data_IF_946852402798
#
_entry.id   IF_946852402798
#
_cell.length_a   1.000
_cell.length_b   1.000
_cell.length_c   1.000
_cell.angle_alpha   90.00
_cell.angle_beta   90.00
_cell.angle_gamma   90.00
#
_symmetry.space_group_name_H-M   'P 1'
#
loop_
_entity.id
_entity.type
_entity.pdbx_description
1 polymer ?
#
# COMPACT_ATOMS: atom_id res chain seq x y z
N UNK A 1 -10.81 -12.59 9.59
CA UNK A 1 -10.81 -11.46 8.12
C UNK A 1 -11.54 -12.29 7.27
N UNK A 2 -12.70 -13.30 7.39
CA UNK A 2 -13.14 -14.30 6.05
C UNK A 2 -14.27 -13.64 5.76
N UNK A 3 -14.56 -12.48 5.02
CA UNK A 3 -15.70 -12.12 4.64
C UNK A 3 -16.30 -13.40 3.91
N UNK A 4 -17.54 -13.93 4.34
CA UNK A 4 -18.25 -14.80 3.35
C UNK A 4 -18.08 -14.18 1.56
N UNK A 5 -18.38 -15.29 0.74
CA UNK A 5 -18.44 -14.92 -0.55
C UNK A 5 -19.17 -13.95 -1.00
N UNK A 6 -20.04 -13.33 -0.26
CA UNK A 6 -20.85 -12.08 -0.34
C UNK A 6 -19.56 -10.59 -0.06
N UNK A 7 -18.94 -10.70 1.18
CA UNK A 7 -18.05 -9.84 1.39
C UNK A 7 -16.93 -9.41 0.55
N UNK A 8 -16.22 -11.05 -0.22
CA UNK A 8 -15.08 -10.97 -1.12
C UNK A 8 -15.85 -9.86 -2.12
N UNK A 9 -17.43 -10.76 -2.66
CA UNK A 9 -17.83 -9.71 -3.80
C UNK A 9 -17.88 -8.67 -4.13
N UNK A 10 -18.71 -8.24 -2.72
CA UNK A 10 -18.85 -6.92 -2.60
C UNK A 10 -17.45 -5.92 -2.76
N UNK A 11 -16.53 -6.52 -2.03
CA UNK A 11 -15.13 -5.69 -2.07
C UNK A 11 -14.22 -6.00 -3.62
N UNK A 12 -14.99 -7.19 -4.07
CA UNK A 12 -13.89 -6.90 -5.26
C UNK A 12 -14.85 -6.03 -6.57
N UNK A 13 -16.01 -5.78 -6.45
CA UNK A 13 -16.64 -5.49 -7.41
C UNK A 13 -16.64 -3.46 -7.60
N UNK A 14 -15.40 -3.11 -8.00
CA UNK A 14 -15.55 -1.93 -8.40
C UNK A 14 -16.76 -0.96 -8.80
N UNK A 15 -17.01 0.38 -8.58
CA UNK A 15 -17.90 1.16 -8.80
C UNK A 15 -17.51 1.54 -10.32
N UNK A 16 -16.69 1.85 -9.98
CA UNK A 16 -15.55 2.48 -11.61
C UNK A 16 -14.08 2.24 -11.66
N UNK A 17 -13.49 2.23 -12.77
CA UNK A 17 -12.09 1.86 -12.94
C UNK A 17 -11.47 2.95 -13.99
N UNK A 18 -10.80 4.00 -14.03
CA UNK A 18 -9.52 4.34 -14.79
C UNK A 18 -8.11 4.26 -14.96
N UNK A 19 -7.64 4.57 -15.94
CA UNK A 19 -6.19 4.58 -16.01
C UNK A 19 -6.31 6.40 -16.00
N UNK A 20 -5.43 6.92 -15.11
CA UNK A 20 -5.53 8.51 -14.74
C UNK A 20 -4.01 8.92 -14.78
N UNK A 21 -3.45 10.44 -15.17
CA UNK A 21 -2.30 11.20 -14.36
C UNK A 21 -2.77 12.38 -14.39
N UNK A 22 -1.89 12.82 -13.87
CA UNK A 22 -2.31 14.50 -13.80
C UNK A 22 -1.73 15.14 -14.61
N UNK A 23 -2.16 16.71 -14.70
CA UNK A 23 -1.81 17.46 -15.51
C UNK A 23 -0.64 17.99 -15.69
N UNK A 24 -0.32 18.44 -14.39
CA UNK A 24 0.87 19.65 -13.79
C UNK A 24 2.52 18.77 -14.05
N UNK A 25 3.27 19.66 -14.22
CA UNK A 25 4.35 19.31 -14.61
C UNK A 25 5.58 18.44 -13.36
N UNK A 26 4.57 18.69 -11.85
CA UNK A 26 5.35 18.02 -10.86
C UNK A 26 5.22 16.81 -11.00
N UNK A 27 4.08 15.63 -11.96
CA UNK A 27 3.59 14.33 -11.92
C UNK A 27 5.15 13.65 -12.31
N UNK A 28 6.13 13.94 -13.32
CA UNK A 28 7.57 13.77 -13.73
C UNK A 28 8.14 13.28 -12.28
N UNK A 29 7.90 13.56 -11.01
CA UNK A 29 8.67 13.31 -9.49
C UNK A 29 7.89 12.03 -9.11
N UNK A 30 6.38 11.43 -10.04
CA UNK A 30 6.29 10.57 -9.25
C UNK A 30 6.56 9.20 -9.50
N UNK A 31 6.02 7.98 -9.36
CA UNK A 31 6.19 6.75 -10.08
C UNK A 31 5.62 6.51 -11.57
N UNK A 32 4.50 6.47 -11.45
CA UNK A 32 3.54 7.01 -12.79
C UNK A 32 2.88 7.93 -13.07
N UNK A 33 1.22 7.96 -12.99
CA UNK A 33 0.33 9.15 -13.17
C UNK A 33 0.24 10.15 -12.11
N UNK A 34 0.88 10.21 -11.09
CA UNK A 34 0.93 10.85 -9.99
C UNK A 34 -0.66 10.78 -9.37
N UNK A 35 -1.28 9.87 -9.63
CA UNK A 35 -3.26 9.67 -8.85
C UNK A 35 -3.13 9.61 -7.54
N UNK A 36 -2.40 9.44 -6.91
CA UNK A 36 -2.24 9.41 -5.51
C UNK A 36 -1.96 10.84 -4.65
N UNK A 37 -0.60 11.44 -5.12
CA UNK A 37 -0.82 12.62 -4.28
C UNK A 37 -1.79 13.35 -5.53
N UNK A 38 -2.41 13.53 -6.27
CA UNK A 38 -3.24 14.49 -6.84
C UNK A 38 -4.64 14.24 -6.01
N UNK A 39 -4.55 13.31 -5.92
CA UNK A 39 -6.00 12.75 -5.30
C UNK A 39 -6.18 13.49 -3.76
N UNK A 40 -4.94 13.17 -2.91
CA UNK A 40 -4.65 13.85 -1.65
C UNK A 40 -4.28 15.30 -1.81
N UNK A 41 -4.04 16.01 -2.40
CA UNK A 41 -4.00 17.00 -2.95
C UNK A 41 -5.13 17.55 -2.88
N UNK A 42 -6.19 17.60 -3.60
CA UNK A 42 -7.31 17.82 -4.04
C UNK A 42 -7.97 17.44 -2.63
N UNK A 43 -8.04 16.77 -2.25
CA UNK A 43 -9.00 16.36 -0.81
C UNK A 43 -8.71 17.09 0.68
N UNK A 44 -6.92 17.48 0.61
CA UNK A 44 -6.64 18.76 1.44
C UNK A 44 -7.12 20.64 0.67
N UNK A 45 -7.11 20.95 -0.58
CA UNK A 45 -7.92 21.59 -1.09
C UNK A 45 -8.71 21.60 -1.03
N UNK A 46 -10.19 20.62 -0.87
CA UNK A 46 -11.52 21.18 -0.97
C UNK A 46 -11.26 21.14 1.00
N UNK A 47 -10.71 21.28 1.90
CA UNK A 47 -10.95 20.66 3.38
C UNK A 47 -11.62 19.25 3.79
N UNK A 48 -11.52 18.67 2.86
CA UNK A 48 -12.30 17.17 2.99
C UNK A 48 -10.84 16.34 4.33
N UNK A 49 -9.84 16.55 3.87
CA UNK A 49 -9.48 15.99 5.08
C UNK A 49 -7.66 17.29 5.48
N UNK A 50 -7.58 16.88 6.95
CA UNK A 50 -6.25 17.92 7.54
C UNK A 50 -4.77 17.22 7.29
N UNK A 51 -4.75 16.54 6.71
CA UNK A 51 -3.85 15.40 6.81
C UNK A 51 -3.38 14.01 5.78
N UNK A 52 -2.33 13.82 5.67
CA UNK A 52 -2.40 11.78 4.87
C UNK A 52 -1.08 11.74 5.39
N UNK A 53 -1.47 10.76 5.89
CA UNK A 53 -0.26 9.43 6.53
C UNK A 53 0.09 8.48 5.45
N UNK A 54 1.21 8.97 4.60
CA UNK A 54 2.17 8.18 3.85
C UNK A 54 3.81 8.04 3.78
N UNK A 55 4.08 7.26 3.11
CA UNK A 55 5.59 6.86 3.40
C UNK A 55 6.58 7.96 2.43
N UNK A 56 7.78 7.76 3.53
CA UNK A 56 8.97 8.57 2.66
C UNK A 56 9.83 7.87 2.99
N UNK A 57 11.02 8.68 2.20
CA UNK A 57 12.35 8.45 2.26
C UNK A 57 12.79 9.07 3.74
N UNK A 58 13.43 7.88 4.18
CA UNK A 58 14.32 8.19 5.78
C UNK A 58 15.43 9.02 5.36
N UNK A 59 15.75 10.23 6.33
CA UNK A 59 16.87 11.42 5.85
C UNK A 59 18.16 10.66 6.48
N UNK A 60 18.06 9.93 7.03
CA UNK A 60 19.13 8.87 7.58
C UNK A 60 20.07 7.66 6.15
N UNK A 61 18.94 7.17 6.21
CA UNK A 61 19.11 5.96 5.24
C UNK A 61 17.99 6.05 4.12
N UNK A 62 19.41 5.94 2.98
CA UNK A 62 18.60 6.14 1.28
C UNK A 62 17.65 4.80 1.32
N UNK A 63 16.73 5.27 -0.04
CA UNK A 63 15.51 4.19 -0.17
C UNK A 63 14.65 3.61 1.06
N UNK A 64 14.76 3.80 2.41
CA UNK A 64 14.37 2.75 3.62
C UNK A 64 13.38 3.82 3.62
N UNK A 65 12.13 3.33 3.80
CA UNK A 65 11.22 4.09 3.93
C UNK A 65 10.41 4.10 4.93
N UNK A 66 9.67 5.22 5.52
CA UNK A 66 9.51 6.06 6.93
C UNK A 66 7.66 6.41 6.91
N UNK A 67 7.45 6.17 7.88
CA UNK A 67 5.96 6.60 7.64
C UNK A 67 6.36 8.27 8.17
N UNK A 68 4.76 8.97 7.46
CA UNK A 68 5.11 10.66 7.26
C UNK A 68 3.27 10.99 7.29
N UNK A 69 3.48 12.31 8.25
CA UNK A 69 2.52 12.72 8.08
C UNK A 69 2.34 14.43 7.10
N UNK A 70 1.84 14.33 6.26
CA UNK A 70 2.02 15.46 5.14
C UNK A 70 0.54 16.17 5.33
N UNK A 71 0.57 17.24 5.68
CA UNK A 71 -0.44 18.51 6.81
C UNK A 71 -0.47 19.68 5.24
N UNK A 72 0.26 19.32 3.95
CA UNK A 72 0.43 20.45 2.78
C UNK A 72 0.30 19.96 1.88
N UNK A 73 0.09 20.80 0.49
CA UNK A 73 0.07 20.15 -0.67
C UNK A 73 1.55 20.09 -0.78
N UNK A 74 2.50 21.08 -0.60
CA UNK A 74 3.81 20.98 -1.27
C UNK A 74 4.41 19.82 -0.30
N UNK A 75 4.11 19.05 1.02
CA UNK A 75 4.46 18.08 1.54
C UNK A 75 4.70 17.01 0.74
N UNK A 76 3.08 16.88 0.11
CA UNK A 76 2.34 16.04 -0.69
C UNK A 76 3.49 15.74 -2.45
N UNK A 77 3.98 17.38 -2.61
CA UNK A 77 4.94 17.10 -3.89
C UNK A 77 5.65 16.69 -3.35
N UNK A 78 6.89 16.78 -2.24
CA UNK A 78 8.19 16.53 -2.14
C UNK A 78 8.41 15.07 -1.52
N UNK A 79 7.39 14.02 -1.18
CA UNK A 79 6.99 13.08 -1.12
C UNK A 79 6.52 12.41 -2.40
N UNK A 80 6.88 12.42 -3.15
CA UNK A 80 6.28 11.40 -4.49
C UNK A 80 7.19 10.27 -4.77
N UNK A 81 6.93 9.22 -5.85
CA UNK A 81 7.61 8.31 -5.94
C UNK A 81 6.71 7.02 -4.83
N UNK A 82 7.79 5.69 -5.25
CA UNK A 82 7.77 4.51 -4.49
C UNK A 82 9.04 4.08 -4.08
N UNK A 83 8.53 3.55 -2.78
CA UNK A 83 9.79 3.40 -2.36
C UNK A 83 9.80 1.65 -1.69
N UNK A 84 10.87 0.45 -2.58
CA UNK A 84 10.58 -0.84 -2.06
C UNK A 84 10.99 -1.14 -0.70
N UNK A 85 10.71 -0.83 0.14
CA UNK A 85 11.16 -1.40 1.40
C UNK A 85 10.02 -1.06 2.31
N UNK A 86 9.97 -1.86 3.65
CA UNK A 86 9.06 -2.61 4.44
C UNK A 86 8.96 -0.71 5.14
N UNK A 87 7.30 -0.30 5.25
CA UNK A 87 7.20 0.46 6.22
C UNK A 87 5.95 0.49 6.76
N UNK A 88 5.24 1.03 7.57
CA UNK A 88 3.48 1.22 7.83
C UNK A 88 3.72 2.67 8.13
N UNK A 89 2.81 3.45 7.42
CA UNK A 89 2.49 5.07 7.31
C UNK A 89 1.45 5.39 8.78
N UNK A 90 0.77 4.25 9.40
CA UNK A 90 0.15 4.11 10.16
C UNK A 90 1.63 4.47 11.86
N UNK A 91 2.28 3.91 11.25
CA UNK A 91 3.54 4.06 12.75
C UNK A 91 3.76 5.24 13.11
N UNK A 92 3.65 6.27 12.21
CA UNK A 92 3.97 7.95 12.23
C UNK A 92 3.10 8.33 12.97
N UNK A 93 1.86 7.43 12.72
CA UNK A 93 0.53 8.18 13.93
C UNK A 93 1.02 7.88 15.80
N UNK A 94 1.39 9.20 16.43
CA UNK A 94 1.61 9.00 17.29
C UNK A 94 0.80 9.72 18.71
N UNK A 95 -0.57 9.05 18.77
CA UNK A 95 -1.47 9.73 19.27
C UNK A 95 -1.18 10.68 20.57
N UNK A 96 -0.21 10.90 21.15
CA UNK A 96 0.37 11.49 22.08
C UNK A 96 0.68 13.17 21.80
N UNK A 97 0.81 13.44 20.90
CA UNK A 97 1.67 14.47 20.16
C UNK A 97 0.00 15.04 19.14
N UNK A 98 -0.98 14.16 19.07
CA UNK A 98 -2.25 14.65 18.34
C UNK A 98 -2.13 16.12 18.05
N UNK A 99 -2.30 16.52 19.19
CA UNK A 99 -2.35 18.58 19.58
C UNK A 99 -1.80 19.09 19.29
N UNK A 100 -0.61 18.50 19.00
CA UNK A 100 0.59 19.70 18.77
C UNK A 100 0.81 19.85 17.02
N UNK A 101 0.01 18.57 15.90
CA UNK A 101 -0.02 18.24 14.94
C UNK A 101 -1.06 19.44 14.13
N UNK A 102 -2.25 19.04 14.97
CA UNK A 102 -3.22 19.34 14.02
C UNK A 102 -4.00 20.88 15.03
N UNK A 103 -3.78 21.29 16.23
CA UNK A 103 -4.54 21.90 17.07
C UNK A 103 -6.23 21.49 17.29
N UNK A 104 -6.39 20.20 16.90
CA UNK A 104 -7.77 19.92 16.93
C UNK A 104 -7.51 18.75 17.74
N UNK A 105 -8.71 18.24 18.29
CA UNK A 105 -8.91 16.84 18.63
C UNK A 105 -9.23 15.84 17.60
N UNK A 106 -8.96 14.27 17.57
CA UNK A 106 -9.11 13.15 16.81
C UNK A 106 -10.27 13.73 16.30
N UNK A 107 -11.73 13.65 17.09
CA UNK A 107 -12.74 14.03 16.39
C UNK A 107 -13.33 15.16 15.47
N UNK A 108 -12.77 16.01 15.48
CA UNK A 108 -13.07 17.20 14.43
C UNK A 108 -11.90 16.81 13.49
N UNK A 109 -10.66 16.27 13.62
CA UNK A 109 -9.66 15.82 12.69
C UNK A 109 -10.11 14.61 11.20
N UNK A 110 -9.96 14.60 9.75
CA UNK A 110 -9.94 14.14 9.01
C UNK A 110 -8.94 13.86 8.57
N UNK A 111 -8.06 12.50 7.80
CA UNK A 111 -6.87 12.16 7.65
C UNK A 111 -7.53 11.21 6.44
N UNK A 112 -6.26 11.24 5.25
CA UNK A 112 -6.10 10.21 4.21
C UNK A 112 -4.82 9.14 4.86
N UNK A 113 -5.37 7.73 4.30
CA UNK A 113 -4.11 6.85 4.82
C UNK A 113 -3.51 6.18 3.38
N UNK A 114 -2.58 6.49 2.91
CA UNK A 114 -1.77 5.67 1.64
C UNK A 114 -1.15 4.46 2.47
N UNK A 115 -1.58 3.40 1.87
CA UNK A 115 -0.22 1.87 2.15
C UNK A 115 -0.88 0.88 1.00
N UNK A 116 -0.25 -0.32 1.58
CA UNK A 116 -0.29 -1.67 1.10
C UNK A 116 -1.99 -1.96 1.83
N UNK A 117 -1.74 -2.47 0.85
CA UNK A 117 -3.34 -3.45 0.96
C UNK A 117 -3.28 -4.19 2.77
N UNK A 118 -2.32 -5.13 3.07
CA UNK A 118 -2.55 -5.84 4.13
C UNK A 118 -2.38 -4.28 5.45
N UNK A 119 -2.17 -3.01 5.49
CA UNK A 119 -1.61 -2.18 5.99
C UNK A 119 -3.32 -1.56 6.03
N UNK A 120 -4.34 -1.46 4.92
CA UNK A 120 -5.85 -0.89 4.67
C UNK A 120 -6.56 -1.88 5.57
N UNK A 121 -6.28 -3.11 5.61
CA UNK A 121 -7.27 -4.28 5.86
C UNK A 121 -6.95 -4.18 7.87
N UNK A 122 -5.52 -3.88 7.45
CA UNK A 122 -5.56 -3.86 9.76
C UNK A 122 -6.17 -2.78 10.12
N UNK A 123 -6.09 -1.23 9.30
CA UNK A 123 -6.91 -0.41 9.88
C UNK A 123 -8.13 -0.75 9.85
N UNK A 124 -9.13 -0.97 8.96
CA UNK A 124 -10.57 -1.40 8.74
C UNK A 124 -10.92 -2.29 9.73
N UNK A 125 -9.99 -3.45 10.13
CA UNK A 125 -10.33 -4.14 11.35
C UNK A 125 -10.21 -3.40 12.99
N UNK A 126 -9.21 -2.62 12.86
CA UNK A 126 -8.88 -1.63 14.04
C UNK A 126 -10.69 -0.37 13.92
N UNK A 127 -10.71 -0.43 13.15
CA UNK A 127 -12.11 1.05 13.47
C UNK A 127 -13.49 0.22 13.53
N UNK A 128 -13.03 -1.32 13.06
CA UNK A 128 -14.69 -2.39 12.94
C UNK A 128 -14.44 -2.97 14.05
N UNK A 129 -13.37 -2.63 15.20
CA UNK A 129 -13.51 -3.67 16.85
C UNK A 129 -13.89 -2.42 17.74
N UNK A 130 -14.66 -3.36 18.47
CA UNK A 130 -15.17 -2.22 19.85
C UNK A 130 -14.18 -2.83 21.06
N UNK A 131 -13.51 -1.56 21.06
CA UNK A 131 -12.52 -1.22 22.33
C UNK A 131 -12.78 -0.93 23.94
N UNK A 132 -12.78 -1.81 24.66
CA UNK A 132 -13.45 -1.68 26.03
C UNK A 132 -13.01 -0.49 26.54
N UNK A 133 -11.76 0.15 26.35
CA UNK A 133 -10.73 0.69 26.73
C UNK A 133 -10.01 1.90 26.10
N UNK A 134 -10.72 2.20 25.49
CA UNK A 134 -10.87 3.39 24.95
C UNK A 134 -9.91 4.60 24.11
N UNK A 135 -8.68 4.64 24.57
CA UNK A 135 -7.86 5.82 24.09
C UNK A 135 -7.10 5.51 23.12
N UNK A 136 -6.68 3.76 21.97
CA UNK A 136 -5.70 3.91 20.90
C UNK A 136 -6.73 3.84 19.70
N UNK A 137 -8.10 3.56 19.33
CA UNK A 137 -9.52 4.00 18.91
C UNK A 137 -9.41 5.04 18.32
N UNK A 138 -9.41 6.16 19.20
CA UNK A 138 -9.33 7.23 18.64
C UNK A 138 -8.78 7.98 17.37
N UNK A 139 -7.74 8.00 17.57
CA UNK A 139 -7.01 8.08 15.90
C UNK A 139 -7.01 7.41 15.20
N UNK A 140 -7.09 6.19 15.20
CA UNK A 140 -7.72 5.12 13.91
C UNK A 140 -8.97 5.15 13.27
N UNK A 141 -9.95 5.80 14.19
CA UNK A 141 -11.58 6.56 13.74
C UNK A 141 -11.23 7.68 13.06
N UNK A 142 -10.12 8.61 13.27
CA UNK A 142 -9.89 9.97 12.13
C UNK A 142 -9.29 9.72 10.46
N UNK A 143 -9.31 8.80 10.64
CA UNK A 143 -9.13 8.08 8.95
C UNK A 143 -10.36 7.94 8.54
N UNK A 144 -10.41 8.97 7.39
CA UNK A 144 -11.58 8.66 6.99
C UNK A 144 -11.50 8.16 5.61
N UNK A 145 -10.18 8.70 4.59
CA UNK A 145 -10.05 8.09 3.33
C UNK A 145 -8.93 7.07 3.55
N UNK A 146 -8.99 5.81 2.69
CA UNK A 146 -8.18 4.86 2.49
C UNK A 146 -7.73 4.87 0.81
N UNK A 147 -6.23 4.71 0.63
CA UNK A 147 -5.97 4.46 -0.69
C UNK A 147 -4.96 3.49 -0.75
N UNK A 148 -5.40 2.42 -1.61
CA UNK A 148 -4.50 1.09 -1.35
C UNK A 148 -3.52 1.49 -2.50
N UNK A 149 -2.18 0.80 -2.31
CA UNK A 149 -1.30 0.94 -3.27
C UNK A 149 -1.42 -0.94 -3.57
N UNK A 150 -1.25 -1.04 -5.45
CA UNK A 150 -1.40 -2.47 -5.90
C UNK A 150 -0.14 -3.13 -5.48
N UNK A 151 -0.29 -4.36 -4.50
CA UNK A 151 0.89 -4.17 -4.11
C UNK A 151 1.10 -6.06 -4.02
N UNK A 152 2.24 -7.04 -4.53
CA UNK A 152 2.34 -8.14 -4.87
C UNK A 152 3.42 -8.84 -3.45
N UNK A 153 4.50 -7.90 -3.23
CA UNK A 153 5.49 -8.47 -2.60
C UNK A 153 5.81 -7.15 -2.21
N UNK A 154 6.41 -6.61 -0.88
CA UNK A 154 6.98 -5.79 -0.03
C UNK A 154 8.32 -6.11 0.40
N UNK A 155 9.73 -5.57 0.98
CA UNK A 155 10.92 -6.00 0.52
C UNK A 155 11.25 -5.70 1.95
N UNK A 156 11.90 -6.77 2.98
CA UNK A 156 13.20 -6.53 3.71
C UNK A 156 14.37 -5.30 3.23
N UNK A 157 14.38 -3.81 3.80
CA UNK A 157 15.37 -2.80 3.32
C UNK A 157 16.72 -3.83 3.37
N UNK A 158 17.32 -4.30 4.31
CA UNK A 158 18.33 -5.00 4.56
C UNK A 158 18.78 -5.91 3.67
N UNK A 159 17.83 -6.53 3.23
CA UNK A 159 18.25 -7.86 2.19
C UNK A 159 18.29 -7.25 0.68
N UNK A 160 16.95 -6.22 0.55
CA UNK A 160 16.79 -5.42 -0.95
C UNK A 160 18.11 -4.86 -1.55
N UNK A 161 18.26 -3.95 -0.40
CA UNK A 161 18.91 -2.58 -0.42
C UNK A 161 20.09 -3.12 -0.05
N UNK A 162 20.79 -3.84 1.20
CA UNK A 162 21.91 -4.03 1.34
C UNK A 162 22.72 -5.12 0.71
N UNK A 163 21.76 -6.04 1.36
CA UNK A 163 22.83 -7.46 0.66
C UNK A 163 22.68 -7.20 -1.11
N UNK A 164 21.65 -7.26 -1.46
CA UNK A 164 20.92 -7.73 -3.14
C UNK A 164 21.45 -6.62 -3.69
N UNK A 165 21.07 -5.49 -4.13
CA UNK A 165 21.73 -4.10 -4.54
C UNK A 165 23.09 -3.96 -3.90
N UNK A 166 23.73 -3.38 -3.35
CA UNK A 166 24.93 -3.11 -2.85
C UNK A 166 26.30 -4.14 -2.80
N UNK A 167 25.77 -5.15 -1.94
CA UNK A 167 26.89 -5.95 -1.89
C UNK A 167 27.07 -7.23 -3.11
N UNK A 168 25.88 -7.48 -3.74
CA UNK A 168 25.97 -8.28 -4.50
C UNK A 168 26.25 -8.25 -6.40
N UNK A 169 25.32 -6.98 -6.19
CA UNK A 169 25.54 -6.02 -7.42
C UNK A 169 26.10 -5.11 -7.45
N UNK A 170 26.83 -4.28 -6.54
CA UNK A 170 27.41 -3.19 -6.44
C UNK A 170 27.08 -2.33 -6.64
N UNK A 171 25.47 -1.87 -6.57
CA UNK A 171 24.89 -0.38 -6.77
C UNK A 171 24.93 0.30 -6.33
N UNK A 172 25.57 1.51 -6.17
CA UNK A 172 25.50 2.69 -5.27
C UNK A 172 24.66 3.70 -5.43
N UNK A 173 23.74 2.69 -3.65
CA UNK A 173 22.49 3.11 -3.77
C UNK A 173 21.97 4.93 -3.38
N UNK A 174 23.25 5.64 -2.84
CA UNK A 174 23.00 6.92 -3.05
C UNK A 174 23.41 7.78 -4.63
N UNK A 175 23.35 6.62 -5.50
CA UNK A 175 23.05 7.55 -6.98
C UNK A 175 22.24 6.75 -7.79
N UNK A 176 20.86 5.91 -7.26
CA UNK A 176 19.37 5.65 -7.43
C UNK A 176 18.77 7.33 -7.28
N UNK A 177 18.24 6.93 -8.65
CA UNK A 177 17.44 8.17 -8.59
C UNK A 177 15.84 7.79 -8.70
N UNK A 178 15.53 6.56 -9.26
CA UNK A 178 14.30 5.29 -9.57
C UNK A 178 14.38 4.20 -9.50
N UNK A 179 13.64 3.47 -8.54
CA UNK A 179 13.21 2.13 -8.76
C UNK A 179 11.70 2.47 -8.98
N UNK A 180 11.90 0.60 -9.71
CA UNK A 180 10.69 0.48 -10.68
C UNK A 180 10.05 -1.00 -10.57
N UNK A 181 9.20 -1.49 -10.85
CA UNK A 181 8.84 -3.35 -11.49
C UNK A 181 7.78 -2.86 -12.20
N UNK A 182 8.23 -3.38 -13.33
CA UNK A 182 7.72 -3.25 -14.65
C UNK A 182 7.39 -4.80 -15.23
N UNK A 183 6.43 -5.26 -15.76
CA UNK A 183 6.77 -6.27 -16.80
C UNK A 183 6.94 -7.49 -15.89
N UNK A 184 7.62 -7.60 -14.55
CA UNK A 184 8.00 -9.06 -13.96
C UNK A 184 9.35 -8.89 -13.45
N UNK A 185 9.76 -7.03 -13.66
CA UNK A 185 11.33 -6.98 -13.60
C UNK A 185 11.71 -6.15 -12.84
N UNK A 186 12.72 -5.87 -11.94
CA UNK A 186 13.54 -5.01 -11.01
C UNK A 186 13.93 -4.09 -12.32
N UNK A 187 13.75 -2.76 -12.25
CA UNK A 187 14.62 -1.73 -13.15
C UNK A 187 14.96 -0.79 -11.65
N UNK A 188 15.61 -0.28 -11.81
CA UNK A 188 16.76 0.67 -11.43
C UNK A 188 17.66 1.63 -12.25
N UNK A 189 17.14 2.91 -12.00
CA UNK A 189 17.90 3.98 -12.51
C UNK A 189 18.52 5.14 -12.01
N UNK A 190 20.01 5.09 -12.21
CA UNK A 190 20.36 6.45 -11.74
C UNK A 190 19.92 7.72 -11.59
N UNK A 191 20.46 8.62 -11.01
CA UNK A 191 20.18 9.64 -10.86
C UNK A 191 19.87 11.12 -11.90
N UNK A 192 20.48 10.09 -13.01
CA UNK A 192 21.30 11.05 -14.47
C UNK A 192 20.02 10.54 -15.38
N UNK A 193 19.13 9.32 -14.64
CA UNK A 193 18.23 8.63 -15.69
C UNK A 193 18.70 7.40 -16.25
N UNK A 194 19.65 7.11 -16.73
CA UNK A 194 20.21 5.67 -16.93
C UNK A 194 20.08 4.49 -16.35
N UNK A 195 19.49 3.80 -16.93
CA UNK A 195 18.95 2.64 -16.02
C UNK A 195 20.61 1.42 -16.30
N UNK A 196 20.52 1.48 -14.85
CA UNK A 196 21.97 0.58 -14.51
C UNK A 196 21.82 -1.13 -13.67
N UNK A 197 20.02 -1.00 -13.85
CA UNK A 197 19.59 -2.51 -13.37
C UNK A 197 18.48 -3.17 -14.60
N UNK A 198 18.54 -3.86 -14.62
CA UNK A 198 17.10 -4.78 -15.65
C UNK A 198 17.60 -6.26 -15.02
N UNK A 199 16.76 -7.12 -14.06
CA UNK A 199 16.58 -8.00 -13.88
C UNK A 199 15.26 -8.70 -13.38
N UNK A 200 14.83 -9.91 -13.64
CA UNK A 200 13.54 -10.76 -13.37
C UNK A 200 13.31 -10.33 -11.82
N UNK A 201 12.13 -10.04 -11.70
CA UNK A 201 12.06 -9.73 -9.34
C UNK A 201 11.58 -10.89 -8.81
N UNK A 202 11.81 -12.26 -9.78
CA UNK A 202 12.19 -13.38 -8.72
C UNK A 202 13.48 -13.72 -8.27
N UNK A 203 14.56 -12.37 -8.71
CA UNK A 203 15.75 -13.07 -8.37
C UNK A 203 15.66 -12.44 -7.01
N UNK A 204 14.96 -11.61 -7.01
CA UNK A 204 14.15 -10.80 -5.61
C UNK A 204 13.66 -11.44 -4.35
N UNK A 205 13.08 -12.54 -4.68
CA UNK A 205 12.13 -13.38 -3.69
C UNK A 205 12.86 -13.42 -2.39
N UNK A 206 14.39 -13.89 -2.18
CA UNK A 206 14.32 -14.07 -0.78
C UNK A 206 14.52 -12.37 -0.01
N UNK A 207 14.57 -11.54 -0.37
CA UNK A 207 14.44 -10.23 0.00
C UNK A 207 12.65 -10.14 0.29
N UNK A 208 12.01 -10.34 0.03
CA UNK A 208 10.35 -10.30 0.30
C UNK A 208 10.13 -10.74 1.57
N UNK A 209 9.00 -10.45 2.15
CA UNK A 209 8.58 -10.63 3.55
C UNK A 209 7.84 -11.70 3.37
N UNK A 210 8.12 -13.06 4.35
CA UNK A 210 7.47 -14.06 4.18
C UNK A 210 5.68 -14.34 4.27
N UNK A 211 5.54 -13.33 5.35
CA UNK A 211 3.84 -12.98 5.25
C UNK A 211 3.19 -12.82 4.03
N UNK A 212 4.52 -11.81 2.95
CA UNK A 212 3.57 -11.69 1.42
C UNK A 212 3.35 -12.68 1.03
N UNK A 213 3.85 -14.27 0.89
CA UNK A 213 3.42 -15.40 0.72
C UNK A 213 2.10 -15.45 0.80
N UNK A 214 1.80 -15.23 1.69
CA UNK A 214 0.30 -15.88 2.75
C UNK A 214 -0.70 -14.18 2.38
N UNK A 215 -0.34 -13.65 1.68
CA UNK A 215 -1.28 -12.65 1.55
C UNK A 215 -2.05 -12.74 0.20
N UNK A 216 -3.64 -12.79 0.39
CA UNK A 216 -4.26 -12.88 -0.93
C UNK A 216 -5.32 -11.30 -1.84
N UNK A 217 -4.44 -10.22 -1.18
CA UNK A 217 -4.85 -9.42 -1.27
C UNK A 217 -3.86 -8.70 -2.53
N UNK A 218 -4.02 -8.43 -3.31
CA UNK A 218 -3.54 -7.70 -4.48
C UNK A 218 -3.51 -6.21 -4.53
N UNK A 219 -5.15 -5.79 -4.50
CA UNK A 219 -5.55 -4.64 -5.06
C UNK A 219 -6.21 -3.81 -3.91
N UNK A 220 -6.34 -4.20 -2.65
CA UNK A 220 -6.82 -3.44 -1.34
C UNK A 220 -8.20 -3.66 -1.50
N UNK A 221 -9.15 -4.52 -1.40
CA UNK A 221 -10.31 -4.56 -1.42
C UNK A 221 -11.21 -3.58 0.34
N UNK A 222 -10.72 -3.73 1.10
CA UNK A 222 -11.22 -2.98 2.13
C UNK A 222 -11.28 -1.85 1.73
N UNK A 223 -10.08 -0.41 1.16
CA UNK A 223 -9.87 0.28 0.93
C UNK A 223 -11.11 1.50 0.00
N UNK A 224 -11.14 2.83 0.27
CA UNK A 224 -11.70 3.71 -0.75
C UNK A 224 -11.35 3.54 -2.20
N UNK A 225 -10.09 3.88 -2.58
CA UNK A 225 -9.53 3.95 -3.38
C UNK A 225 -8.27 2.46 -3.90
N UNK A 226 -7.96 2.67 -4.91
CA UNK A 226 -7.11 1.46 -4.66
C UNK A 226 -5.76 2.18 -6.10
N UNK A 227 -4.70 2.60 -6.17
CA UNK A 227 -3.99 2.99 -7.12
C UNK A 227 -2.85 2.47 -7.49
N UNK A 228 -2.37 1.92 -8.58
CA UNK A 228 -0.92 1.12 -9.05
C UNK A 228 -0.82 1.50 -10.65
N UNK A 229 0.21 0.85 -11.30
CA UNK A 229 0.54 0.81 -12.49
C UNK A 229 -0.58 -0.15 -13.35
N UNK A 230 -0.99 -1.54 -12.91
CA UNK A 230 -1.15 -2.61 -13.18
C UNK A 230 -2.32 -2.17 -14.23
N UNK A 231 -2.55 -2.68 -15.15
CA UNK A 231 -3.92 -2.35 -15.82
C UNK A 231 -3.51 -0.89 -16.83
N UNK A 232 -2.77 -0.19 -16.98
CA UNK A 232 -2.57 1.15 -17.55
C UNK A 232 -1.56 1.23 -18.21
N UNK A 233 -1.36 1.96 -19.15
CA UNK A 233 0.10 2.04 -20.13
C UNK A 233 0.63 3.21 -19.36
N UNK A 234 1.89 3.10 -19.86
CA UNK A 234 3.55 4.21 -18.90
C UNK A 234 2.83 5.53 -19.22
N UNK A 235 2.57 6.08 -17.93
CA UNK A 235 2.55 7.39 -17.11
C UNK A 235 1.18 7.64 -17.40
N UNK A 236 1.02 6.74 -17.11
CA UNK A 236 -0.60 6.80 -15.90
C UNK A 236 -1.12 5.38 -14.95
N UNK A 237 -1.60 6.36 -13.59
CA UNK A 237 -1.79 5.35 -12.77
C UNK A 237 -3.18 4.49 -13.15
N UNK A 238 -3.46 3.40 -12.22
CA UNK A 238 -5.03 2.36 -12.66
C UNK A 238 -5.48 2.72 -11.58
N UNK A 239 -6.59 3.45 -11.30
CA UNK A 239 -7.60 3.74 -10.48
C UNK A 239 -8.67 3.00 -10.20
N UNK A 240 -9.19 2.34 -8.94
CA UNK A 240 -10.33 1.85 -9.13
C UNK A 240 -10.88 2.52 -7.75
N UNK A 241 -11.99 2.59 -8.04
CA UNK A 241 -12.99 3.19 -7.19
C UNK A 241 -14.24 2.68 -6.49
N UNK A 242 -13.86 2.15 -4.78
CA UNK A 242 -15.46 1.43 -4.36
C UNK A 242 -15.56 1.57 -3.70
N UNK A 243 -15.63 2.80 -3.42
CA UNK A 243 -17.02 2.61 -2.21
C UNK A 243 -17.41 4.29 -2.16
N UNK A 244 -18.67 4.96 -1.74
CA UNK A 244 -19.16 6.29 -2.03
C UNK A 244 -18.57 7.36 -2.13
N UNK A 245 -17.44 7.14 -0.89
CA UNK A 245 -16.51 8.00 -0.61
C UNK A 245 -15.25 7.77 -1.45
N UNK A 246 -14.95 6.80 -1.77
CA UNK A 246 -13.38 6.59 -2.60
C UNK A 246 -14.04 7.58 -4.20
N UNK A 247 -15.63 7.35 -4.68
CA UNK A 247 -16.09 8.12 -5.42
C UNK A 247 -16.44 9.43 -5.74
N UNK A 248 -16.83 9.93 -4.17
CA UNK A 248 -16.26 11.50 -4.23
C UNK A 248 -15.26 12.32 -4.13
N UNK A 249 -13.46 11.37 -3.45
CA UNK A 249 -12.66 12.10 -3.79
C UNK A 249 -12.21 11.54 -5.24
N UNK A 250 -12.71 11.18 -5.85
CA UNK A 250 -12.25 10.95 -7.64
C UNK A 250 -13.04 12.17 -7.83
N UNK A 251 -14.13 12.22 -7.39
CA UNK A 251 -15.43 13.60 -8.41
C UNK A 251 -14.81 14.57 -8.17
N UNK A 252 -13.82 14.86 -7.35
CA UNK A 252 -13.41 16.43 -6.65
C UNK A 252 -11.55 16.07 -7.51
N UNK A 253 -11.28 15.37 -8.25
CA UNK A 253 -9.84 14.97 -8.11
C UNK A 253 -9.80 15.00 -9.72
N UNK A 254 -11.44 14.49 -10.65
CA UNK A 254 -10.62 13.88 -12.45
C UNK A 254 -11.11 16.10 -12.67
N UNK A 255 -11.14 16.66 -12.48
CA UNK A 255 -11.11 17.75 -13.91
C UNK A 255 -9.61 17.94 -13.40
N UNK A 256 -8.60 17.64 -12.52
CA UNK A 256 -7.38 18.33 -13.08
C UNK A 256 -6.59 16.99 -13.36
N UNK A 257 -7.23 16.06 -13.85
CA UNK A 257 -6.64 14.56 -14.31
C UNK A 257 -6.75 14.77 -15.93
N UNK A 258 -5.69 13.74 -16.34
CA UNK A 258 -6.26 13.79 -17.46
C UNK A 258 -6.81 11.78 -17.82
N UNK A 259 -7.67 11.40 -18.12
CA UNK A 259 -8.10 10.04 -17.37
C UNK A 259 -9.03 9.64 -18.82
N UNK A 260 -9.34 7.93 -18.75
CA UNK A 260 -10.11 7.08 -20.03
C UNK A 260 -10.16 6.26 -18.92
N UNK A 261 -11.25 5.26 -19.30
CA UNK A 261 -11.43 3.93 -19.13
C UNK A 261 -10.11 3.34 -18.80
N UNK A 262 -10.05 2.37 -17.49
CA UNK A 262 -8.91 1.45 -17.14
C UNK A 262 -8.99 0.56 -18.56
N UNK A 263 -7.70 0.49 -19.20
CA UNK A 263 -7.14 0.15 -20.64
C UNK A 263 -7.26 -1.78 -20.41
N UNK A 264 -6.66 -1.88 -19.28
CA UNK A 264 -6.60 -3.94 -19.01
C UNK A 264 -7.29 -4.09 -17.99
N UNK A 265 -8.05 -4.38 -17.81
CA UNK A 265 -8.90 -5.16 -16.41
C UNK A 265 -8.38 -6.06 -16.08
N UNK A 266 -7.77 -7.08 -17.09
CA UNK A 266 -7.93 -8.43 -17.47
C UNK A 266 -6.20 -8.83 -16.70
N UNK A 267 -5.24 -7.38 -17.00
CA UNK A 267 -3.84 -7.52 -16.32
C UNK A 267 -4.06 -7.86 -14.27
N UNK A 268 -4.91 -6.81 -14.00
CA UNK A 268 -5.17 -6.70 -12.47
C UNK A 268 -5.78 -8.10 -12.36
N UNK A 269 -6.80 -8.46 -12.55
CA UNK A 269 -7.26 -9.75 -12.24
C UNK A 269 -6.52 -11.11 -12.20
N UNK A 270 -5.64 -10.99 -13.56
CA UNK A 270 -4.74 -11.99 -13.63
C UNK A 270 -3.74 -11.86 -12.00
N UNK A 271 -3.22 -10.64 -11.90
CA UNK A 271 -2.27 -10.54 -10.77
C UNK A 271 -3.05 -10.81 -9.36
N UNK A 272 -3.92 -10.48 -9.17
CA UNK A 272 -5.23 -11.31 -7.93
C UNK A 272 -5.21 -12.39 -7.61
N UNK A 273 -5.39 -12.89 -9.03
CA UNK A 273 -5.50 -14.42 -9.07
C UNK A 273 -4.49 -14.73 -8.55
N UNK A 274 -2.92 -14.58 -9.08
CA UNK A 274 -2.04 -15.46 -8.50
C UNK A 274 -1.75 -15.67 -7.36
N UNK A 275 -1.91 -14.06 -6.55
CA UNK A 275 -1.69 -13.91 -5.02
C UNK A 275 -2.51 -14.46 -4.19
N UNK A 276 -4.08 -14.74 -4.43
CA UNK A 276 -4.75 -15.47 -4.30
C UNK A 276 -4.62 -16.83 -4.33
N UNK A 277 -3.86 -17.54 -5.58
CA UNK A 277 -3.39 -19.00 -5.78
C UNK A 277 -2.26 -18.85 -5.07
N UNK A 278 -1.17 -18.51 -4.82
CA UNK A 278 -0.41 -18.14 -4.05
C UNK A 278 -0.15 -18.19 -2.42
N UNK A 279 -1.23 -17.50 -2.00
CA UNK A 279 -1.51 -17.58 -0.45
C UNK A 279 -2.51 -19.08 -0.16
N UNK A 280 -3.22 -19.49 -1.42
CA UNK A 280 -3.86 -20.88 -0.69
C UNK A 280 -2.90 -21.40 -0.85
N UNK A 281 -1.80 -21.92 -1.63
CA UNK A 281 -1.05 -22.82 -1.46
C UNK A 281 0.20 -22.63 -0.58
N UNK A 282 0.47 -21.38 0.12
CA UNK A 282 0.97 -21.28 0.77
C UNK A 282 0.58 -21.82 2.81
N UNK A 283 -0.31 -21.42 2.47
CA UNK A 283 -1.59 -22.46 3.55
C UNK A 283 -1.44 -23.94 3.82
N UNK A 284 -1.46 -24.19 2.47
CA UNK A 284 -0.63 -25.86 2.39
C UNK A 284 0.44 -26.38 2.86
N UNK A 285 1.55 -25.65 2.59
CA UNK A 285 3.01 -25.78 3.10
C UNK A 285 3.31 -26.73 4.45
N UNK A 286 4.07 -27.45 4.55
CA UNK A 286 4.35 -27.59 5.80
C UNK A 286 4.95 -26.85 7.12
N UNK A 287 4.57 -26.76 8.08
CA UNK A 287 5.33 -25.66 8.91
C UNK A 287 6.79 -25.78 8.92
N UNK A 288 7.64 -24.90 8.76
CA UNK A 288 8.87 -24.67 8.80
C UNK A 288 8.96 -24.10 9.98
N UNK A 289 10.08 -25.90 10.87
CA UNK A 289 10.07 -24.82 12.74
C UNK A 289 11.21 -24.16 13.00
N UNK A 290 11.72 -23.86 11.93
CA UNK A 290 12.91 -22.39 12.15
C UNK A 290 12.55 -21.08 11.58
N UNK A 291 11.40 -21.06 10.98
CA UNK A 291 10.48 -19.83 10.58
C UNK A 291 10.64 -18.68 11.46
N UNK A 292 10.67 -17.49 11.22
CA UNK A 292 9.93 -16.59 12.25
C UNK A 292 8.68 -16.97 12.44
N UNK A 293 8.12 -17.08 13.60
CA UNK A 293 6.58 -17.18 14.05
C UNK A 293 6.20 -16.50 14.67
N UNK A 294 4.87 -15.74 13.52
CA UNK A 294 4.01 -14.85 14.17
C UNK A 294 3.07 -15.66 15.13
N UNK A 295 2.54 -17.02 14.05
CA UNK A 295 1.41 -17.41 14.38
C UNK A 295 2.12 -18.97 14.42
N UNK A 296 2.25 -19.67 16.00
CA UNK A 296 2.07 -20.81 16.57
C UNK A 296 1.09 -21.80 15.82
N UNK A 297 0.76 -22.43 15.01
CA UNK A 297 -0.01 -23.04 14.50
C UNK A 297 -0.19 -24.53 15.52
N UNK A 298 1.08 -24.51 15.88
CA UNK A 298 1.20 -26.11 16.71
C UNK A 298 0.05 -26.11 18.22
N UNK A 299 0.43 -24.15 18.44
CA UNK A 299 -0.50 -24.23 19.63
C UNK A 299 -1.81 -23.61 19.34
N UNK A 300 -2.42 -23.50 18.23
CA UNK A 300 -3.45 -23.39 17.74
C UNK A 300 -4.45 -24.76 17.94
N UNK A 301 -3.97 -26.00 18.03
CA UNK A 301 -4.86 -27.02 18.49
C UNK A 301 -4.95 -27.26 19.73
N UNK A 302 -3.81 -26.89 20.25
CA UNK A 302 -4.02 -27.29 21.80
C UNK A 302 -4.85 -25.86 22.48
N UNK A 303 -4.92 -24.19 22.17
CA UNK A 303 -5.59 -23.41 22.52
C UNK A 303 -7.10 -22.86 21.76
N UNK A 304 -7.13 -23.74 20.76
CA UNK A 304 -8.32 -23.49 20.04
C UNK A 304 -9.29 -24.17 19.46
N UNK A 305 -8.86 -25.71 20.11
CA UNK A 305 -10.18 -26.65 19.88
C UNK A 305 -9.86 -27.47 18.62
N UNK A 306 -8.30 -27.58 18.17
CA UNK A 306 -8.16 -28.22 16.68
C UNK A 306 -8.16 -28.18 15.77
N UNK A 307 -8.50 -26.48 15.52
CA UNK A 307 -8.23 -26.10 13.83
C UNK A 307 -6.94 -25.73 13.82
N UNK A 308 -6.67 -26.28 12.44
CA UNK A 308 -5.30 -26.45 12.09
C UNK A 308 -4.90 -25.04 11.16
N UNK A 309 -5.97 -24.70 10.79
CA UNK A 309 -6.49 -23.40 9.70
C UNK A 309 -7.27 -22.33 10.25
N UNK A 310 -7.09 -21.51 10.83
CA UNK A 310 -7.77 -20.43 11.18
C UNK A 310 -8.99 -19.81 10.34
N UNK A 311 -8.48 -20.05 8.82
CA UNK A 311 -9.29 -19.88 7.50
C UNK A 311 -10.22 -21.01 7.31
N UNK A 312 -10.33 -22.58 7.83
CA UNK A 312 -10.68 -23.67 7.82
C UNK A 312 -12.17 -23.56 8.94
N UNK A 313 -12.25 -22.38 9.81
CA UNK A 313 -13.18 -22.56 11.05
C UNK A 313 -14.35 -21.58 10.14
N UNK A 314 -15.51 -22.07 10.83
CA UNK A 314 -16.61 -21.98 10.42
C UNK A 314 -17.47 -20.65 11.43
N UNK A 315 -16.58 -19.61 12.02
CA UNK A 315 -16.65 -18.54 13.08
C UNK A 315 -16.63 -17.39 11.99
#
# INVERSE_FOLDING_TARGET
ITGGEDNVKGAGDPITEFSARVREDWRHSSQDGGAVTGILIRLMEAGEIDGALIATESDEDPWKAEGFMATSPAELKANTGTIYSQTMALGHLDFSKWDDKFEKTWEDTSLALVGTPCEIEGIRALQDFEWDYGAQEEGVRAIDYTIALMCTKNFNYERLIGEQLEEERGIDIDNVGKMDVLHGKLMVDDRDGNQILEEDIENFHDAALKGCDECADFTGFCADLTVGSVGSSDEYSSVIVRTEQGLDAWNLTKEVLDYHDLEDKSAVGKLQGWDKKKAFEALERPFEPDAPRFIDYSDHVENYGGVLNPHESDH
#
